data_IF_830915216004
#
_entry.id   IF_830915216004
#
_cell.length_a   1.000
_cell.length_b   1.000
_cell.length_c   1.000
_cell.angle_alpha   90.00
_cell.angle_beta   90.00
_cell.angle_gamma   90.00
#
_symmetry.space_group_name_H-M   'P 1'
#
loop_
_entity.id
_entity.type
_entity.pdbx_description
1 polymer ?
#
# COMPACT_ATOMS: atom_id res chain seq x y z
N UNK A 1 3.86 -4.38 46.42
CA UNK A 1 3.42 -3.47 44.91
C UNK A 1 3.83 -4.84 44.02
N UNK A 2 2.90 -4.94 43.61
CA UNK A 2 3.29 -6.45 42.37
C UNK A 2 3.43 -5.63 40.96
N UNK A 3 4.66 -6.27 40.43
CA UNK A 3 5.01 -5.67 39.28
C UNK A 3 3.52 -5.93 38.30
N UNK A 4 2.46 -4.75 37.46
CA UNK A 4 1.63 -5.06 36.50
C UNK A 4 2.77 -5.09 35.36
N UNK A 5 2.00 -6.78 35.33
CA UNK A 5 2.40 -7.27 33.78
C UNK A 5 1.99 -6.63 32.79
N UNK A 6 2.52 -5.78 32.27
CA UNK A 6 2.36 -5.43 31.08
C UNK A 6 1.84 -6.44 29.66
N UNK A 7 0.50 -6.52 29.73
CA UNK A 7 0.22 -7.85 28.96
C UNK A 7 0.68 -7.32 27.51
N UNK A 8 2.18 -7.91 26.43
CA UNK A 8 2.63 -7.58 25.32
C UNK A 8 0.91 -7.68 24.59
N UNK A 9 0.16 -6.52 23.54
CA UNK A 9 -0.80 -6.81 23.12
C UNK A 9 -0.03 -7.27 21.49
N UNK A 10 -0.99 -8.03 21.33
CA UNK A 10 -0.72 -9.33 19.84
C UNK A 10 -1.08 -8.22 18.79
N UNK A 11 -1.56 -7.25 18.84
CA UNK A 11 -2.22 -6.22 17.99
C UNK A 11 -1.23 -5.62 16.95
N UNK A 12 -1.19 -6.02 15.74
CA UNK A 12 -0.66 -5.63 14.41
C UNK A 12 -1.44 -4.78 13.71
N UNK A 13 -0.85 -4.00 12.15
CA UNK A 13 -1.30 -3.34 11.21
C UNK A 13 -0.78 -4.73 10.43
N UNK A 14 -1.14 -4.78 8.65
CA UNK A 14 -1.09 -4.98 7.70
C UNK A 14 0.12 -4.18 7.16
N UNK A 15 1.43 -4.79 6.63
CA UNK A 15 2.54 -4.16 6.45
C UNK A 15 2.58 -3.34 5.04
N UNK A 16 1.08 -2.89 4.54
CA UNK A 16 1.15 -2.05 3.60
C UNK A 16 1.34 -1.01 4.74
N UNK A 17 0.73 -0.43 5.63
CA UNK A 17 0.59 0.47 6.65
C UNK A 17 2.31 0.88 6.87
N UNK A 18 2.93 2.01 7.39
CA UNK A 18 4.07 2.35 7.74
C UNK A 18 4.19 3.82 7.08
N UNK A 19 5.35 4.11 8.21
CA UNK A 19 5.68 5.13 8.53
C UNK A 19 6.31 6.15 6.96
N UNK A 20 5.29 7.14 6.63
CA UNK A 20 5.63 8.17 5.10
C UNK A 20 5.13 8.11 3.95
N UNK A 21 3.81 7.35 4.56
CA UNK A 21 2.84 6.98 3.65
C UNK A 21 2.10 7.98 3.30
N UNK A 22 0.66 7.60 2.49
CA UNK A 22 0.15 8.66 1.86
C UNK A 22 -1.33 7.91 1.75
N UNK A 23 -2.33 8.46 2.19
CA UNK A 23 -3.86 8.38 2.04
C UNK A 23 -4.12 9.27 0.81
N UNK A 24 -4.87 8.59 0.34
CA UNK A 24 -6.07 9.88 -0.21
C UNK A 24 -7.06 11.30 0.56
N UNK A 25 -6.57 12.49 0.02
CA UNK A 25 -7.12 13.60 0.35
C UNK A 25 -9.00 13.30 0.59
N UNK A 26 -9.68 14.10 1.72
CA UNK A 26 -10.85 14.33 1.59
C UNK A 26 -11.84 12.94 1.05
N UNK A 27 -11.60 11.91 1.69
CA UNK A 27 -12.18 10.35 1.60
C UNK A 27 -12.29 9.67 2.85
N UNK A 28 -12.93 8.02 2.85
CA UNK A 28 -12.71 7.57 3.87
C UNK A 28 -11.17 6.93 3.78
N UNK A 29 -10.55 6.85 4.98
CA UNK A 29 -9.19 6.15 5.03
C UNK A 29 -9.47 5.00 5.42
N UNK A 30 -9.03 3.58 5.36
CA UNK A 30 -9.63 2.46 6.09
C UNK A 30 -8.19 1.65 6.26
N UNK A 31 -8.02 1.33 7.80
CA UNK A 31 -6.65 0.57 8.02
C UNK A 31 -7.37 -0.83 8.51
N UNK A 32 -6.63 -1.78 7.91
CA UNK A 32 -6.82 -3.28 8.37
C UNK A 32 -5.68 -3.69 9.28
N UNK A 33 -6.09 -4.66 10.28
CA UNK A 33 -4.79 -5.08 11.16
C UNK A 33 -5.42 -6.90 12.11
N UNK A 34 -5.09 -7.10 12.61
CA UNK A 34 -5.24 -7.99 13.72
C UNK A 34 -4.96 -7.94 14.88
N UNK A 35 -5.96 -8.26 16.24
CA UNK A 35 -5.62 -8.13 17.59
C UNK A 35 -6.32 -9.21 18.67
N UNK A 36 -6.51 -9.15 19.69
CA UNK A 36 -7.19 -10.38 19.79
C UNK A 36 -9.08 -10.23 19.75
N UNK A 37 -9.76 -11.26 19.50
CA UNK A 37 -10.58 -11.23 19.64
C UNK A 37 -11.67 -10.54 20.73
N UNK A 38 -12.85 -9.80 19.96
CA UNK A 38 -13.45 -8.78 20.54
C UNK A 38 -12.85 -7.37 21.60
N UNK A 39 -11.54 -7.14 20.87
CA UNK A 39 -11.26 -6.06 21.48
C UNK A 39 -11.04 -4.57 20.62
N UNK A 40 -11.33 -3.82 21.48
CA UNK A 40 -11.68 -2.44 21.24
C UNK A 40 -10.44 -1.66 20.30
N UNK A 41 -10.64 -1.80 19.37
CA UNK A 41 -9.65 -0.73 18.61
C UNK A 41 -9.70 0.78 18.47
N UNK A 42 -8.96 1.97 18.58
CA UNK A 42 -8.82 2.85 18.43
C UNK A 42 -7.82 3.50 17.58
N UNK A 43 -8.29 4.22 16.82
CA UNK A 43 -7.62 5.39 16.04
C UNK A 43 -7.04 6.99 16.33
N UNK A 44 -6.19 7.61 16.65
CA UNK A 44 -5.91 8.90 17.00
C UNK A 44 -5.35 9.65 15.65
N UNK A 45 -6.06 10.56 14.88
CA UNK A 45 -5.11 10.94 13.92
C UNK A 45 -4.54 12.66 14.68
N UNK A 46 -3.59 12.58 14.30
CA UNK A 46 -2.87 13.98 14.95
C UNK A 46 -2.15 14.96 13.95
N UNK A 47 -2.66 16.41 13.59
CA UNK A 47 -2.11 17.17 13.44
C UNK A 47 -0.45 17.30 13.51
N UNK A 48 0.20 18.08 12.59
CA UNK A 48 2.00 18.52 12.91
C UNK A 48 2.04 19.19 14.48
N UNK A 49 0.82 20.51 14.89
CA UNK A 49 0.56 20.85 15.98
C UNK A 49 0.62 19.84 17.31
N UNK A 50 0.19 18.48 16.91
CA UNK A 50 0.15 17.51 17.83
C UNK A 50 -1.27 17.18 18.27
N UNK A 51 -2.12 18.23 17.26
CA UNK A 51 -3.26 18.69 17.79
C UNK A 51 -4.24 17.51 17.43
N UNK A 52 -5.30 17.29 18.17
CA UNK A 52 -6.46 15.64 18.08
C UNK A 52 -7.23 16.33 16.88
N UNK A 53 -6.80 15.41 15.50
CA UNK A 53 -7.86 16.08 14.06
C UNK A 53 -8.81 15.41 14.31
N UNK A 54 -8.46 13.83 14.29
CA UNK A 54 -9.33 13.13 14.04
C UNK A 54 -9.33 11.61 15.07
N UNK A 55 -10.64 11.30 15.54
CA UNK A 55 -10.55 9.89 16.27
C UNK A 55 -11.83 9.09 15.97
N UNK A 56 -11.65 7.70 15.63
CA UNK A 56 -11.79 6.53 15.34
C UNK A 56 -11.99 5.24 16.20
N UNK A 57 -13.38 4.43 16.13
CA UNK A 57 -13.06 3.29 16.66
C UNK A 57 -14.07 1.92 15.96
N UNK A 58 -13.45 0.58 16.37
CA UNK A 58 -13.93 -0.42 15.71
C UNK A 58 -13.52 -1.32 16.48
N UNK A 59 -14.40 -2.33 16.46
CA UNK A 59 -13.85 -4.17 17.55
C UNK A 59 -13.35 -4.80 16.41
N UNK A 60 -12.49 -5.89 17.08
CA UNK A 60 -12.14 -7.01 16.52
C UNK A 60 -13.05 -8.02 15.98
N UNK A 61 -12.91 -8.81 14.92
CA UNK A 61 -14.40 -9.51 14.73
C UNK A 61 -13.79 -10.59 15.83
N UNK A 62 -14.42 -12.22 15.66
CA UNK A 62 -13.95 -13.28 16.40
C UNK A 62 -12.92 -14.11 15.65
N UNK A 63 -12.61 -13.95 14.70
CA UNK A 63 -11.15 -14.30 14.20
C UNK A 63 -10.32 -13.41 13.86
N UNK A 64 -10.28 -12.37 15.12
CA UNK A 64 -9.27 -11.28 15.56
C UNK A 64 -8.97 -10.71 14.62
N UNK A 65 -9.44 -10.29 13.18
CA UNK A 65 -9.65 -9.23 12.51
C UNK A 65 -10.10 -8.22 12.36
N UNK A 66 -9.62 -6.57 12.29
CA UNK A 66 -10.13 -5.84 12.27
C UNK A 66 -9.94 -4.85 11.00
N UNK A 67 -11.31 -3.94 10.56
CA UNK A 67 -10.80 -2.79 9.69
C UNK A 67 -11.49 -1.56 10.68
N UNK A 68 -10.75 -0.52 10.34
CA UNK A 68 -11.19 1.00 10.86
C UNK A 68 -11.29 1.92 9.79
N UNK A 69 -12.09 2.86 9.98
CA UNK A 69 -12.25 3.64 8.97
C UNK A 69 -12.10 5.24 9.61
N UNK A 70 -11.82 6.74 8.87
CA UNK A 70 -11.77 7.56 9.56
C UNK A 70 -11.75 8.42 7.98
N UNK A 71 -12.09 10.01 8.55
CA UNK A 71 -12.37 10.75 7.35
C UNK A 71 -10.77 11.65 7.27
N UNK A 72 -10.70 11.59 5.75
CA UNK A 72 -9.26 11.89 5.58
C UNK A 72 -8.97 13.06 5.63
N UNK A 73 -8.14 14.08 6.15
CA UNK A 73 -8.25 15.82 5.60
C UNK A 73 -7.99 16.36 4.16
N UNK A 74 -8.41 17.08 3.62
CA UNK A 74 -7.81 17.94 2.64
C UNK A 74 -6.41 17.84 2.60
N UNK A 75 -5.71 17.65 1.37
CA UNK A 75 -4.35 17.35 1.16
C UNK A 75 -3.58 18.87 1.10
N UNK A 76 -2.65 18.75 2.16
CA UNK A 76 -1.95 19.79 2.37
C UNK A 76 -0.64 19.10 2.35
N UNK A 77 0.58 19.81 2.38
CA UNK A 77 1.96 20.29 2.51
C UNK A 77 2.23 20.03 4.16
N UNK A 78 1.27 19.10 4.83
CA UNK A 78 1.37 19.00 6.75
C UNK A 78 1.58 17.61 6.56
N UNK A 79 2.50 17.13 7.67
CA UNK A 79 2.82 15.67 7.83
C UNK A 79 1.51 15.63 9.45
N UNK A 80 1.04 14.24 9.41
CA UNK A 80 0.05 13.68 10.21
C UNK A 80 0.90 12.60 10.79
N UNK A 81 0.51 12.54 11.94
CA UNK A 81 0.78 11.16 13.33
C UNK A 81 -0.05 10.23 13.11
N UNK A 82 -0.57 8.89 13.18
CA UNK A 82 -1.61 8.12 13.22
C UNK A 82 -1.00 7.19 15.02
N UNK A 83 -2.41 7.05 15.85
CA UNK A 83 -1.77 6.56 17.30
C UNK A 83 -2.94 5.41 16.98
N UNK A 84 -2.71 3.85 17.60
CA UNK A 84 -3.13 3.14 17.00
C UNK A 84 -3.48 2.29 18.90
N UNK A 85 -4.41 2.01 19.38
CA UNK A 85 -4.97 1.09 21.07
C UNK A 85 -5.46 0.36 20.27
N UNK A 86 -5.22 -0.94 21.22
CA UNK A 86 -6.24 -2.01 21.95
C UNK A 86 -6.21 -1.93 23.14
N UNK A 87 -7.42 -1.66 23.52
CA UNK A 87 -7.87 -1.33 24.88
C UNK A 87 -7.37 -0.57 26.01
N UNK A 88 -7.26 0.57 25.52
CA UNK A 88 -6.90 1.90 25.13
C UNK A 88 -5.48 1.92 25.48
N UNK A 89 -4.42 0.70 25.19
CA UNK A 89 -2.84 0.65 25.08
C UNK A 89 -2.25 1.02 23.80
N UNK A 90 -1.51 1.68 23.71
CA UNK A 90 -0.88 1.84 22.62
C UNK A 90 -0.13 0.79 22.05
N UNK A 91 -0.38 0.22 20.67
CA UNK A 91 0.48 -0.85 20.16
C UNK A 91 0.99 -0.35 18.57
N UNK A 92 0.78 1.06 17.89
CA UNK A 92 1.23 1.35 17.06
C UNK A 92 1.48 2.56 16.91
N UNK A 93 2.08 3.23 15.82
CA UNK A 93 2.20 4.18 14.83
C UNK A 93 2.57 4.61 13.88
N UNK A 94 1.92 5.44 13.12
CA UNK A 94 2.27 5.87 12.25
C UNK A 94 2.78 7.05 11.85
N UNK A 95 4.27 7.46 11.42
CA UNK A 95 4.61 8.66 11.44
C UNK A 95 4.80 9.20 10.28
N UNK A 96 5.00 10.69 9.80
CA UNK A 96 5.21 11.46 8.62
C UNK A 96 4.40 11.04 7.54
N UNK A 97 2.80 10.54 7.99
CA UNK A 97 1.54 10.51 7.48
C UNK A 97 1.50 11.77 6.42
N UNK A 98 1.15 11.67 4.96
CA UNK A 98 0.30 12.68 4.47
C UNK A 98 -0.93 12.49 3.79
N UNK A 99 -1.82 13.43 3.46
CA UNK A 99 -3.05 13.69 2.68
C UNK A 99 -2.60 14.30 1.14
N UNK A 100 -3.30 13.53 0.11
CA UNK A 100 -2.87 14.03 -1.16
C UNK A 100 -3.09 13.30 -2.27
N UNK A 101 -3.34 13.38 -3.36
CA UNK A 101 -3.62 12.47 -4.80
C UNK A 101 -3.03 11.33 -4.92
N UNK A 102 -3.62 10.02 -4.41
CA UNK A 102 -2.74 8.80 -4.63
C UNK A 102 -3.40 7.80 -5.78
N UNK A 103 -2.74 7.69 -6.69
CA UNK A 103 -2.72 6.81 -8.07
C UNK A 103 -1.88 5.43 -8.08
N UNK A 104 -2.78 4.30 -8.71
CA UNK A 104 -1.82 3.16 -9.02
C UNK A 104 -1.17 3.48 -10.08
N UNK A 105 -0.01 2.98 -10.26
CA UNK A 105 0.79 2.64 -11.24
C UNK A 105 1.02 1.36 -11.77
N UNK A 106 0.03 0.83 -12.59
CA UNK A 106 0.07 -0.90 -12.28
C UNK A 106 0.38 -1.02 -14.25
N UNK A 107 0.98 -2.00 -14.19
CA UNK A 107 1.30 -2.73 -15.82
C UNK A 107 2.30 -3.92 -15.95
N UNK A 108 3.08 -3.53 -17.20
CA UNK A 108 4.18 -4.22 -17.77
C UNK A 108 5.48 -3.73 -18.03
N UNK A 109 6.16 -4.13 -19.12
CA UNK A 109 7.89 -3.63 -19.10
C UNK A 109 7.88 -2.15 -19.10
N UNK A 110 6.65 -1.56 -20.03
CA UNK A 110 7.16 -0.16 -20.28
C UNK A 110 6.63 0.92 -18.62
N UNK A 111 5.69 0.60 -17.81
CA UNK A 111 5.53 0.70 -16.90
C UNK A 111 6.64 0.65 -15.35
N UNK A 112 7.36 -0.54 -15.81
CA UNK A 112 8.45 -1.20 -14.77
C UNK A 112 9.38 -0.42 -15.13
N UNK A 113 9.71 0.01 -16.34
CA UNK A 113 11.34 0.71 -16.94
C UNK A 113 11.38 1.72 -15.65
N UNK A 114 12.76 1.60 -14.99
CA UNK A 114 13.25 2.21 -13.71
C UNK A 114 13.24 3.51 -14.07
N UNK A 115 13.38 4.64 -13.14
CA UNK A 115 13.47 5.77 -13.42
C UNK A 115 15.26 6.00 -13.28
N UNK A 116 15.87 5.75 -12.92
CA UNK A 116 17.53 5.54 -12.89
C UNK A 116 18.47 4.91 -14.02
N UNK A 117 16.89 4.32 -14.92
CA UNK A 117 17.58 3.87 -16.66
C UNK A 117 16.77 4.85 -17.34
N UNK A 118 16.06 5.87 -17.39
CA UNK A 118 15.66 6.71 -18.18
C UNK A 118 16.25 7.76 -18.41
N UNK A 119 16.07 8.53 -19.90
CA UNK A 119 17.45 9.17 -20.14
C UNK A 119 17.58 10.56 -19.54
N UNK A 120 16.68 11.03 -18.40
CA UNK A 120 16.28 12.12 -18.70
C UNK A 120 15.90 12.40 -17.02
N UNK A 121 15.57 10.97 -16.42
CA UNK A 121 15.14 11.11 -15.09
C UNK A 121 15.99 10.88 -13.69
N UNK A 122 17.55 11.04 -13.62
CA UNK A 122 18.44 11.57 -12.95
C UNK A 122 18.50 13.02 -12.99
N UNK A 123 18.99 13.86 -13.98
CA UNK A 123 18.78 15.09 -14.01
C UNK A 123 17.44 15.88 -13.58
N UNK A 124 15.90 15.05 -13.69
CA UNK A 124 14.65 15.97 -13.54
C UNK A 124 15.05 15.30 -11.90
N UNK A 125 14.98 14.31 -11.54
CA UNK A 125 15.13 13.92 -10.41
C UNK A 125 16.18 14.73 -9.36
N UNK A 126 17.03 15.27 -9.52
CA UNK A 126 18.13 16.34 -8.97
C UNK A 126 17.62 17.88 -9.44
N UNK A 127 17.14 18.21 -10.25
CA UNK A 127 16.56 19.02 -10.82
C UNK A 127 15.08 19.58 -9.50
N UNK A 128 14.36 18.52 -9.69
CA UNK A 128 12.97 18.87 -8.62
C UNK A 128 13.15 18.27 -7.29
N UNK A 129 14.40 18.43 -6.87
CA UNK A 129 14.56 18.22 -5.31
C UNK A 129 13.06 18.83 -4.04
N UNK A 130 13.01 20.20 -4.69
CA UNK A 130 11.88 20.99 -3.21
C UNK A 130 10.90 19.98 -3.09
N UNK A 131 9.92 19.28 -4.38
CA UNK A 131 8.67 18.33 -4.18
C UNK A 131 8.94 17.05 -3.38
N UNK A 132 10.31 16.48 -4.12
CA UNK A 132 10.18 14.93 -3.83
C UNK A 132 10.47 14.96 -2.56
N UNK A 133 10.18 15.39 -1.59
CA UNK A 133 10.01 15.04 0.30
C UNK A 133 8.36 15.07 0.13
N UNK A 134 7.41 15.69 -0.62
CA UNK A 134 5.85 15.27 -0.63
C UNK A 134 5.16 13.84 -2.34
N UNK A 135 6.24 13.85 -2.16
CA UNK A 135 6.52 12.38 -3.74
C UNK A 135 6.62 11.13 -2.34
N UNK A 136 5.19 10.30 -2.37
CA UNK A 136 5.53 8.89 -1.52
C UNK A 136 4.85 7.82 -2.32
N UNK A 137 5.94 6.87 -1.98
CA UNK A 137 5.95 5.57 -3.51
C UNK A 137 5.60 4.65 -2.32
N UNK A 138 4.74 3.47 -2.10
CA UNK A 138 5.17 2.92 -2.17
C UNK A 138 5.44 1.70 -3.03
N UNK A 139 6.81 0.97 -3.14
CA UNK A 139 7.52 0.28 -3.45
C UNK A 139 7.00 -1.39 -3.61
N UNK A 140 5.80 -1.72 -4.52
CA UNK A 140 6.13 -2.97 -3.98
C UNK A 140 6.63 -3.89 -5.17
N UNK A 141 7.12 -5.10 -4.43
CA UNK A 141 8.15 -6.01 -5.15
C UNK A 141 7.69 -6.69 -6.33
N UNK A 142 8.40 -7.16 -6.90
CA UNK A 142 7.82 -7.92 -8.37
C UNK A 142 7.49 -9.20 -7.78
N UNK A 143 8.64 -9.67 -7.02
CA UNK A 143 8.95 -11.13 -6.55
C UNK A 143 9.10 -11.30 -5.30
N UNK A 144 7.74 -11.07 -3.99
CA UNK A 144 8.17 -11.21 -2.88
C UNK A 144 9.02 -11.88 -2.27
N UNK A 145 8.75 -13.30 -2.37
CA UNK A 145 9.54 -14.38 -1.35
C UNK A 145 10.17 -15.74 -2.44
N UNK A 146 10.33 -15.24 -3.99
CA UNK A 146 10.99 -16.28 -4.86
C UNK A 146 12.48 -16.41 -4.42
N UNK A 147 13.03 -15.65 -3.55
CA UNK A 147 14.67 -15.61 -3.35
C UNK A 147 15.11 -17.60 -3.32
N UNK A 148 14.03 -18.26 -2.66
CA UNK A 148 14.60 -19.46 -2.06
C UNK A 148 13.70 -21.06 -2.48
N UNK A 149 12.48 -20.47 -3.35
CA UNK A 149 11.79 -21.30 -3.15
C UNK A 149 11.53 -22.10 -5.12
N UNK A 150 11.23 -23.30 -5.20
CA UNK A 150 11.03 -23.88 -6.47
C UNK A 150 9.73 -23.37 -6.58
N UNK A 151 8.52 -23.12 -6.12
CA UNK A 151 7.48 -22.68 -6.28
C UNK A 151 7.20 -21.23 -6.53
N UNK A 152 6.69 -21.39 -8.33
CA UNK A 152 6.91 -20.20 -8.29
C UNK A 152 5.76 -18.62 -8.24
N UNK A 153 4.32 -19.50 -7.84
CA UNK A 153 3.60 -18.02 -7.48
C UNK A 153 3.31 -18.42 -5.93
N UNK A 154 2.79 -18.20 -5.12
CA UNK A 154 1.56 -18.15 -4.12
C UNK A 154 0.29 -18.22 -4.71
N UNK A 155 -0.45 -20.12 -4.37
CA UNK A 155 -1.65 -20.35 -5.58
C UNK A 155 -2.90 -19.63 -4.49
N UNK A 156 -2.31 -18.90 -3.68
CA UNK A 156 -4.18 -18.25 -2.95
C UNK A 156 -3.81 -16.93 -3.00
N UNK A 157 -4.73 -16.19 -3.26
CA UNK A 157 -4.69 -14.37 -3.01
C UNK A 157 -3.79 -14.21 -1.53
N UNK A 158 -3.16 -13.24 -1.39
CA UNK A 158 -2.38 -12.91 -0.39
C UNK A 158 -3.24 -11.87 0.50
N UNK A 159 -3.26 -11.95 1.73
CA UNK A 159 -4.25 -10.87 2.90
C UNK A 159 -3.45 -9.89 2.92
N UNK A 160 -1.77 -9.82 2.78
CA UNK A 160 -0.75 -8.63 3.14
C UNK A 160 0.00 -8.83 2.26
N UNK A 161 1.00 -8.08 1.83
CA UNK A 161 2.39 -7.53 1.12
C UNK A 161 3.42 -7.70 1.69
N UNK A 162 4.25 -8.80 1.89
CA UNK A 162 5.52 -8.67 2.56
C UNK A 162 6.17 -7.72 1.73
N UNK A 163 7.49 -7.26 2.04
CA UNK A 163 8.81 -5.91 1.84
C UNK A 163 8.09 -4.93 0.89
N UNK A 164 6.91 -4.44 0.98
CA UNK A 164 6.27 -3.51 0.58
C UNK A 164 7.10 -2.11 1.40
N UNK A 165 7.22 -1.42 1.05
CA UNK A 165 7.96 0.00 1.78
C UNK A 165 7.71 1.06 1.43
N UNK A 166 6.62 2.25 2.19
CA UNK A 166 6.90 3.51 1.79
C UNK A 166 8.07 4.18 1.75
N UNK A 167 8.22 5.05 0.67
CA UNK A 167 9.21 5.59 0.77
C UNK A 167 9.01 7.68 0.47
N UNK A 168 9.97 8.63 0.65
CA UNK A 168 9.45 9.93 -0.08
C UNK A 168 10.53 9.59 -1.53
N UNK A 169 9.83 10.77 -2.31
CA UNK A 169 11.00 10.65 -3.54
C UNK A 169 12.60 11.88 -2.94
N UNK A 170 13.01 11.64 -2.02
CA UNK A 170 14.35 11.88 -1.35
C UNK A 170 15.08 10.55 -1.75
N UNK A 171 14.30 9.50 -0.81
CA UNK A 171 15.27 7.94 -0.98
C UNK A 171 15.64 7.41 -2.43
N UNK A 172 16.52 7.09 -2.13
CA UNK A 172 17.26 6.56 -3.23
C UNK A 172 16.86 5.67 -4.30
N UNK A 173 15.98 4.63 -3.40
CA UNK A 173 15.17 3.49 -3.96
C UNK A 173 14.17 4.10 -4.69
N UNK A 174 13.64 5.34 -4.65
CA UNK A 174 12.97 5.92 -5.78
C UNK A 174 13.49 5.74 -7.32
N UNK A 175 14.56 5.64 -7.39
CA UNK A 175 15.14 4.95 -8.61
C UNK A 175 14.75 3.64 -9.46
N UNK A 176 14.42 3.18 -8.38
CA UNK A 176 13.74 1.75 -8.87
C UNK A 176 12.14 1.49 -9.25
N UNK A 177 11.75 3.21 -9.06
CA UNK A 177 10.35 3.27 -9.35
C UNK A 177 9.82 3.13 -10.78
N UNK A 178 8.99 3.25 -11.23
CA UNK A 178 8.26 3.85 -12.90
C UNK A 178 8.79 4.72 -13.22
N UNK A 179 9.59 4.62 -14.26
CA UNK A 179 9.65 6.44 -14.53
C UNK A 179 7.97 7.44 -15.50
N UNK A 180 7.57 6.20 -16.12
CA UNK A 180 6.51 7.26 -16.11
C UNK A 180 5.26 7.41 -14.84
N UNK A 181 5.50 6.91 -14.09
CA UNK A 181 4.61 7.22 -12.54
C UNK A 181 5.60 8.38 -12.35
N UNK A 182 6.87 8.55 -11.93
CA UNK A 182 7.57 9.52 -11.42
C UNK A 182 7.16 10.90 -12.43
N UNK A 183 7.70 10.85 -13.63
CA UNK A 183 6.91 12.51 -14.51
C UNK A 183 5.59 12.66 -14.45
N UNK A 184 4.59 11.48 -14.28
CA UNK A 184 3.57 11.79 -14.16
C UNK A 184 3.18 12.49 -12.63
N UNK A 185 3.48 11.67 -11.70
CA UNK A 185 3.61 12.52 -10.25
C UNK A 185 4.22 13.95 -10.08
N UNK A 186 5.35 13.87 -10.66
CA UNK A 186 5.89 15.53 -10.36
C UNK A 186 5.03 16.48 -11.39
N UNK A 187 4.28 15.67 -12.62
CA UNK A 187 3.92 17.02 -13.13
C UNK A 187 2.56 17.24 -12.09
N UNK A 188 1.61 16.36 -11.49
CA UNK A 188 0.93 16.49 -11.26
C UNK A 188 0.81 17.42 -10.14
N UNK A 189 1.60 17.10 -9.03
CA UNK A 189 2.27 17.62 -8.20
C UNK A 189 2.13 19.08 -8.00
N UNK A 190 3.13 19.46 -9.59
CA UNK A 190 3.15 21.02 -10.18
C UNK A 190 1.62 21.90 -10.29
N UNK A 191 0.88 20.39 -10.63
CA UNK A 191 -0.31 21.60 -10.98
C UNK A 191 -1.50 21.92 -10.45
N UNK A 192 -1.32 20.62 -9.42
CA UNK A 192 -2.30 20.70 -8.76
C UNK A 192 -1.78 21.10 -6.89
N UNK A 193 -0.40 21.43 -6.53
CA UNK A 193 0.18 22.05 -5.55
C UNK A 193 -0.59 21.22 -4.26
N UNK A 194 0.19 19.95 -4.48
CA UNK A 194 -0.41 19.24 -3.31
C UNK A 194 0.33 17.89 -3.59
N UNK A 195 0.72 17.05 -2.32
CA UNK A 195 1.30 15.91 -2.11
C UNK A 195 0.55 14.66 -3.21
N UNK A 196 1.09 14.00 -3.78
CA UNK A 196 0.88 12.95 -5.07
C UNK A 196 1.62 11.90 -4.24
N UNK A 197 0.73 10.43 -4.11
CA UNK A 197 1.20 9.21 -3.65
C UNK A 197 1.04 8.49 -4.80
N UNK A 198 1.82 7.32 -5.00
CA UNK A 198 2.19 6.33 -6.43
C UNK A 198 2.00 5.41 -5.62
N UNK A 199 1.07 4.10 -5.79
CA UNK A 199 1.34 2.53 -5.32
C UNK A 199 2.16 1.97 -7.09
N UNK A 200 3.64 1.95 -6.94
CA UNK A 200 4.06 1.22 -7.81
C UNK A 200 4.49 -0.07 -8.03
N UNK A 201 3.15 -0.76 -8.77
CA UNK A 201 3.07 -2.16 -8.92
C UNK A 201 3.56 -2.80 -10.65
N UNK A 202 4.14 -2.82 -10.67
CA UNK A 202 4.27 -2.95 -12.24
C UNK A 202 4.86 -4.49 -12.84
N UNK A 203 5.02 -5.40 -13.52
CA UNK A 203 5.57 -6.51 -13.76
C UNK A 203 5.79 -6.99 -15.43
N UNK A 204 7.05 -6.91 -15.85
CA UNK A 204 7.44 -7.01 -16.93
C UNK A 204 7.19 -8.75 -17.47
N UNK A 205 6.32 -8.19 -18.83
CA UNK A 205 5.98 -10.02 -19.18
C UNK A 205 4.61 -10.22 -18.95
N UNK A 206 4.16 -9.23 -17.92
CA UNK A 206 2.97 -9.77 -17.61
C UNK A 206 1.98 -9.58 -18.65
N UNK A 207 0.81 -10.13 -18.59
CA UNK A 207 -0.07 -10.22 -19.92
C UNK A 207 -1.25 -9.35 -18.95
N UNK A 208 -2.52 -8.64 -19.76
CA UNK A 208 -3.21 -7.86 -19.14
C UNK A 208 -4.06 -8.67 -18.38
N UNK A 209 -4.54 -9.58 -18.55
CA UNK A 209 -5.60 -10.79 -17.57
C UNK A 209 -5.23 -11.43 -16.35
N UNK A 210 -3.57 -10.70 -16.17
CA UNK A 210 -2.62 -11.21 -14.56
C UNK A 210 -3.13 -10.00 -13.93
N UNK A 211 -3.66 -8.41 -14.69
CA UNK A 211 -4.10 -7.36 -13.31
C UNK A 211 -6.06 -7.69 -13.58
N UNK A 212 -6.61 -8.76 -13.62
CA UNK A 212 -7.57 -8.79 -13.50
C UNK A 212 -8.05 -9.10 -12.29
N UNK A 213 -9.06 -9.10 -11.36
CA UNK A 213 -9.73 -9.53 -10.69
C UNK A 213 -10.15 -11.34 -11.25
N UNK A 214 -10.47 -12.50 -10.41
CA UNK A 214 -10.89 -13.54 -10.20
C UNK A 214 -12.19 -13.38 -10.88
N UNK A 215 -13.05 -12.59 -10.29
CA UNK A 215 -14.51 -12.08 -9.90
C UNK A 215 -14.88 -12.04 -11.31
N UNK A 216 -13.84 -10.67 -12.02
CA UNK A 216 -13.86 -10.27 -13.56
C UNK A 216 -13.70 -11.60 -14.64
N UNK A 217 -12.93 -12.07 -14.36
CA UNK A 217 -12.46 -13.33 -15.05
C UNK A 217 -13.54 -14.49 -15.10
N UNK A 218 -14.40 -14.63 -14.29
CA UNK A 218 -15.44 -15.87 -13.47
C UNK A 218 -16.28 -15.18 -14.24
N UNK A 219 -16.61 -13.82 -14.69
CA UNK A 219 -18.16 -12.99 -14.68
C UNK A 219 -17.85 -13.07 -16.33
N UNK A 220 -17.11 -13.05 -17.33
CA UNK A 220 -16.97 -12.83 -18.22
C UNK A 220 -16.55 -13.76 -19.47
N UNK A 221 -17.41 -14.52 -20.04
CA UNK A 221 -17.43 -15.85 -20.73
C UNK A 221 -15.99 -15.73 -21.62
N UNK A 222 -16.15 -14.58 -22.51
CA UNK A 222 -14.88 -14.24 -23.62
C UNK A 222 -13.93 -15.00 -23.10
N UNK A 223 -13.38 -13.48 -21.81
CA UNK A 223 -11.97 -13.80 -21.13
C UNK A 223 -11.78 -15.65 -20.53
N UNK A 224 -12.59 -15.90 -20.12
CA UNK A 224 -12.89 -17.87 -19.79
C UNK A 224 -12.37 -18.59 -21.62
N UNK A 225 -13.10 -18.40 -21.75
CA UNK A 225 -12.99 -19.00 -23.58
C UNK A 225 -11.46 -19.12 -23.76
N UNK A 226 -11.07 -17.39 -23.71
CA UNK A 226 -9.86 -17.44 -24.22
C UNK A 226 -8.79 -17.82 -23.38
N UNK A 227 -8.84 -18.15 -21.96
CA UNK A 227 -7.95 -18.88 -21.24
C UNK A 227 -7.84 -20.42 -21.49
N UNK A 228 -9.23 -20.43 -21.41
CA UNK A 228 -9.35 -22.14 -21.37
C UNK A 228 -8.83 -22.83 -23.00
N UNK A 229 -8.91 -22.29 -23.91
CA UNK A 229 -8.12 -22.23 -25.55
C UNK A 229 -6.24 -22.08 -25.11
N UNK A 230 -6.18 -21.72 -24.00
CA UNK A 230 -4.92 -21.54 -24.07
C UNK A 230 -3.93 -22.08 -22.74
N UNK A 231 -4.52 -23.40 -22.15
CA UNK A 231 -4.49 -24.09 -21.24
C UNK A 231 -4.22 -23.12 -19.69
N UNK A 232 -4.47 -21.71 -20.07
CA UNK A 232 -4.22 -21.10 -19.12
C UNK A 232 -4.97 -20.47 -17.60
N UNK A 233 -6.46 -20.61 -17.62
CA UNK A 233 -7.23 -20.73 -17.18
C UNK A 233 -7.69 -22.17 -16.21
N UNK A 234 -7.11 -21.77 -14.81
CA UNK A 234 -6.92 -22.50 -13.72
C UNK A 234 -8.31 -22.50 -12.76
N UNK A 235 -8.72 -23.67 -12.65
CA UNK A 235 -10.27 -23.99 -11.52
C UNK A 235 -9.55 -23.42 -10.50
N UNK A 236 -10.93 -23.29 -9.58
CA UNK A 236 -10.50 -23.41 -8.03
C UNK A 236 -10.43 -25.15 -7.57
N UNK A 237 -10.94 -25.86 -7.94
CA UNK A 237 -10.94 -27.29 -7.81
C UNK A 237 -9.15 -27.22 -7.99
N UNK A 238 -8.25 -27.14 -9.25
CA UNK A 238 -6.92 -27.19 -9.49
C UNK A 238 -6.03 -26.75 -8.79
N UNK A 239 -6.50 -25.45 -7.78
CA UNK A 239 -5.28 -24.49 -7.60
C UNK A 239 -5.87 -25.28 -5.87
N UNK A 240 -6.78 -26.18 -5.44
CA UNK A 240 -6.27 -27.03 -4.43
C UNK A 240 -5.56 -28.47 -4.39
N UNK A 241 -5.66 -28.87 -5.58
CA UNK A 241 -4.80 -30.13 -5.56
C UNK A 241 -3.35 -30.08 -6.16
N UNK A 242 -2.56 -28.32 -6.09
CA UNK A 242 -1.34 -28.45 -5.96
C UNK A 242 -0.72 -27.66 -5.14
N UNK A 243 -1.97 -27.50 -3.86
CA UNK A 243 -1.58 -26.23 -2.44
C UNK A 243 -0.96 -27.83 -1.59
#
# INVERSE_FOLDING_TARGET
ILPVNASVTKAKLLNIYSDGMLFKQSSEGVICGSAEPDSKIKLDLYDQSGSLAETSETFTGKDGKFSISFDTPAGSFNEYKICFFEDGKLFDTLDNIVFGELWLASGQSNMQYPLGQSKTGLQMYNEQRKLSHWLRVLLVPAYPEYKNSTSLVPLNPQEDISDAVWVSGEDSSIYGMSAVAYFFAEQLMNEINMPVGILNSSLGGSTIVSWLSRETIDNNQEIKDYLFEREEYITKESWKEDS
#
